data_IF_948770048191
#
_entry.id   IF_948770048191
#
_cell.length_a   1.000
_cell.length_b   1.000
_cell.length_c   1.000
_cell.angle_alpha   90.00
_cell.angle_beta   90.00
_cell.angle_gamma   90.00
#
_symmetry.space_group_name_H-M   'P 1'
#
loop_
_entity.id
_entity.type
_entity.pdbx_description
1 polymer ?
#
# COMPACT_ATOMS: atom_id res chain seq x y z
N UNK A 1 52.40 25.74 -25.89
CA UNK A 1 51.90 26.14 -24.23
C UNK A 1 52.70 25.71 -22.75
N UNK A 2 53.84 26.88 -23.08
CA UNK A 2 53.45 28.14 -22.35
C UNK A 2 53.56 27.74 -20.96
N UNK A 3 55.01 28.35 -20.77
CA UNK A 3 55.59 28.77 -18.93
C UNK A 3 54.72 29.88 -18.19
N UNK A 4 53.47 30.60 -18.74
CA UNK A 4 53.01 31.11 -18.42
C UNK A 4 51.49 30.41 -17.24
N UNK A 5 51.38 29.16 -17.90
CA UNK A 5 50.32 28.10 -17.33
C UNK A 5 51.24 27.60 -16.03
N UNK A 6 52.13 27.54 -16.17
CA UNK A 6 52.93 26.57 -14.96
C UNK A 6 53.30 27.39 -13.94
N UNK A 7 53.82 29.21 -14.61
CA UNK A 7 53.65 30.34 -13.72
C UNK A 7 52.68 30.13 -12.71
N UNK A 8 51.74 30.33 -13.59
CA UNK A 8 50.11 31.01 -12.54
C UNK A 8 49.50 29.47 -11.70
N UNK A 9 50.09 28.52 -12.26
CA UNK A 9 49.74 27.46 -11.62
C UNK A 9 50.60 27.33 -10.10
N UNK A 10 51.90 27.63 -10.32
CA UNK A 10 52.52 27.63 -9.01
C UNK A 10 52.19 28.66 -8.01
N UNK A 11 51.91 29.94 -8.94
CA UNK A 11 51.32 30.90 -7.97
C UNK A 11 49.88 31.07 -6.93
N UNK A 12 48.57 30.16 -7.63
CA UNK A 12 47.67 30.03 -7.34
C UNK A 12 47.56 28.78 -6.17
N UNK A 13 48.78 28.04 -6.34
CA UNK A 13 48.91 27.04 -5.60
C UNK A 13 49.88 27.16 -3.95
N UNK A 14 50.45 28.36 -3.94
CA UNK A 14 51.13 29.25 -3.11
C UNK A 14 49.99 30.21 -2.36
N UNK A 15 48.93 30.87 -2.90
CA UNK A 15 48.12 31.47 -2.53
C UNK A 15 47.24 30.66 -1.79
N UNK A 16 46.62 29.26 -2.27
CA UNK A 16 45.98 28.70 -1.60
C UNK A 16 47.00 28.38 -0.53
N UNK A 17 47.92 27.71 -0.64
CA UNK A 17 48.59 26.91 0.97
C UNK A 17 48.58 27.91 1.92
N UNK A 18 48.47 29.45 1.46
CA UNK A 18 49.04 30.34 3.02
C UNK A 18 47.76 31.00 3.32
N UNK A 19 46.41 30.61 2.99
CA UNK A 19 45.31 31.18 2.99
C UNK A 19 44.60 30.37 4.28
N UNK A 20 44.46 30.98 5.75
CA UNK A 20 44.08 30.13 6.47
C UNK A 20 42.45 29.98 5.99
N UNK A 21 41.96 28.81 5.89
CA UNK A 21 41.04 27.98 5.68
C UNK A 21 39.55 28.54 7.14
N UNK A 22 38.15 29.17 6.84
CA UNK A 22 37.68 29.43 8.24
C UNK A 22 37.20 28.42 8.47
N UNK A 23 36.50 27.91 9.67
CA UNK A 23 36.13 26.68 10.10
C UNK A 23 34.48 26.41 9.40
N UNK A 24 34.38 27.24 8.44
CA UNK A 24 33.09 26.73 7.29
C UNK A 24 33.21 26.12 6.49
N UNK A 25 34.87 26.63 5.91
CA UNK A 25 35.15 25.83 4.61
C UNK A 25 36.37 24.33 4.74
N UNK A 26 36.00 24.33 6.41
CA UNK A 26 36.74 23.02 6.55
C UNK A 26 35.52 22.24 6.75
N UNK A 27 34.22 22.46 7.24
CA UNK A 27 33.14 22.06 7.48
C UNK A 27 32.50 21.69 5.60
N UNK A 28 32.78 22.45 4.77
CA UNK A 28 32.00 21.86 3.61
C UNK A 28 33.24 21.41 2.98
N UNK A 29 34.31 21.22 3.15
CA UNK A 29 35.23 20.19 2.47
C UNK A 29 35.15 18.79 3.12
N UNK A 30 35.19 19.17 4.18
CA UNK A 30 34.93 17.64 5.28
C UNK A 30 33.62 16.84 4.73
N UNK A 31 32.39 17.75 4.49
CA UNK A 31 30.93 16.97 4.03
C UNK A 31 31.05 16.66 2.61
N UNK A 32 31.78 17.59 1.71
CA UNK A 32 32.31 17.23 -0.13
C UNK A 32 33.12 15.77 0.46
N UNK A 33 33.83 15.94 0.86
CA UNK A 33 34.77 14.54 1.09
C UNK A 33 33.73 13.32 1.58
N UNK A 34 33.17 14.09 2.24
CA UNK A 34 32.19 12.35 2.99
C UNK A 34 30.97 11.94 1.83
N UNK A 35 30.56 12.88 0.52
CA UNK A 35 29.64 12.85 0.03
C UNK A 35 30.56 12.32 -1.23
N UNK A 36 31.92 12.31 -1.72
CA UNK A 36 32.29 11.58 -2.43
C UNK A 36 32.97 10.30 -2.22
N UNK A 37 33.51 10.51 -0.76
CA UNK A 37 33.86 8.96 -0.70
C UNK A 37 32.42 7.78 -0.02
N UNK A 38 31.36 8.86 -0.04
CA UNK A 38 30.17 7.95 0.14
C UNK A 38 29.78 7.39 -1.79
N UNK A 39 29.75 8.46 -2.47
CA UNK A 39 29.76 8.18 -4.00
C UNK A 39 30.22 7.04 -4.57
N UNK A 40 31.85 6.89 -3.91
CA UNK A 40 32.74 5.95 -4.36
C UNK A 40 32.50 4.41 -3.59
N UNK A 41 32.20 4.60 -2.43
CA UNK A 41 31.78 3.57 -2.00
C UNK A 41 30.58 2.59 -2.03
N UNK A 42 29.38 3.76 -2.26
CA UNK A 42 28.11 3.55 -3.02
C UNK A 42 27.72 3.59 -4.15
N UNK A 43 28.27 3.18 -5.46
CA UNK A 43 27.99 3.53 -6.77
C UNK A 43 26.40 3.04 -7.26
N UNK A 44 26.12 2.49 -6.85
CA UNK A 44 24.96 1.41 -7.56
C UNK A 44 23.85 1.58 -6.19
N UNK A 45 24.02 2.11 -5.37
CA UNK A 45 22.69 1.90 -3.78
C UNK A 45 23.03 2.68 -2.64
N UNK A 46 21.71 2.87 -1.94
CA UNK A 46 22.08 4.03 -1.19
C UNK A 46 22.65 3.41 0.10
N UNK A 47 23.05 5.12 0.94
CA UNK A 47 24.17 4.27 2.34
C UNK A 47 23.12 3.37 3.30
N UNK A 48 24.16 2.79 3.34
CA UNK A 48 23.94 1.83 4.96
C UNK A 48 23.39 0.62 4.32
N UNK A 49 23.22 0.19 2.73
CA UNK A 49 23.05 -1.04 2.21
C UNK A 49 24.20 -1.98 1.56
N UNK A 50 23.63 -3.28 2.07
CA UNK A 50 24.60 -4.52 1.86
C UNK A 50 25.05 -4.34 0.52
N UNK A 51 26.36 -4.68 0.44
CA UNK A 51 26.76 -5.03 -1.77
C UNK A 51 26.36 -6.32 -1.66
N UNK A 52 25.96 -6.87 -2.99
CA UNK A 52 25.16 -7.69 -3.86
C UNK A 52 26.10 -7.83 -5.19
N UNK A 53 27.49 -8.49 -5.04
CA UNK A 53 28.40 -8.67 -6.01
C UNK A 53 27.75 -8.94 -7.51
N UNK A 54 27.02 -10.36 -6.91
CA UNK A 54 25.98 -11.30 -7.51
C UNK A 54 25.05 -11.14 -8.45
N UNK A 55 24.43 -9.29 -8.12
CA UNK A 55 23.53 -9.09 -8.71
C UNK A 55 23.63 -8.00 -10.00
N UNK A 56 25.09 -7.14 -10.00
CA UNK A 56 26.10 -6.40 -10.20
C UNK A 56 25.75 -6.09 -11.57
N UNK A 57 25.53 -7.12 -12.84
CA UNK A 57 25.55 -7.26 -13.69
C UNK A 57 23.86 -6.70 -14.18
N UNK A 58 22.90 -6.69 -13.54
CA UNK A 58 21.04 -6.51 -13.53
C UNK A 58 20.77 -5.36 -12.30
N UNK A 59 21.82 -4.66 -11.70
CA UNK A 59 21.89 -3.06 -11.31
C UNK A 59 22.03 -2.31 -11.71
N UNK A 60 20.99 -1.20 -11.72
CA UNK A 60 20.97 0.17 -12.33
C UNK A 60 21.84 0.79 -11.62
N UNK A 61 22.13 1.82 -11.74
CA UNK A 61 23.48 2.99 -11.35
C UNK A 61 22.52 3.52 -9.97
N UNK A 62 22.89 4.21 -8.95
CA UNK A 62 22.16 4.62 -7.83
C UNK A 62 23.09 5.62 -6.90
N UNK A 63 22.27 6.49 -6.67
CA UNK A 63 22.92 7.72 -6.19
C UNK A 63 23.20 7.65 -4.48
N UNK A 64 23.85 7.88 -3.88
CA UNK A 64 24.33 7.80 -2.56
C UNK A 64 23.05 7.95 -1.93
N UNK A 65 22.44 8.64 -1.46
CA UNK A 65 22.03 9.46 -0.62
C UNK A 65 20.41 8.79 -0.89
N UNK A 66 19.81 8.94 -2.11
CA UNK A 66 18.22 8.35 -2.70
C UNK A 66 18.40 6.84 -3.33
N UNK A 67 19.42 6.17 -3.23
CA UNK A 67 19.44 4.77 -4.20
C UNK A 67 18.84 5.40 -5.61
N UNK A 68 18.13 4.08 -5.75
CA UNK A 68 17.26 4.41 -6.96
C UNK A 68 16.12 5.15 -6.63
N UNK A 69 15.70 5.89 -6.05
CA UNK A 69 14.38 5.94 -5.75
C UNK A 69 14.04 6.84 -7.04
N UNK A 70 14.88 7.76 -7.80
CA UNK A 70 15.10 8.69 -8.55
C UNK A 70 14.39 8.37 -9.85
N UNK A 71 15.27 6.98 -10.11
CA UNK A 71 14.52 5.74 -11.07
C UNK A 71 12.82 5.09 -11.02
N UNK A 72 12.46 5.58 -9.91
CA UNK A 72 11.08 4.80 -9.75
C UNK A 72 9.77 6.15 -9.79
N UNK A 73 10.42 7.58 -9.89
CA UNK A 73 9.79 8.23 -9.81
C UNK A 73 10.15 8.76 -11.62
N UNK A 74 10.81 8.43 -12.56
CA UNK A 74 10.93 8.81 -13.72
C UNK A 74 10.62 7.67 -14.56
N UNK A 75 10.57 6.39 -14.27
CA UNK A 75 10.23 5.25 -14.92
C UNK A 75 9.28 4.50 -14.48
N UNK A 76 8.42 4.37 -15.00
CA UNK A 76 7.23 3.99 -14.99
C UNK A 76 7.50 2.31 -14.83
N UNK A 77 7.49 1.41 -14.52
CA UNK A 77 7.29 -0.14 -13.46
C UNK A 77 8.40 -0.64 -14.13
N UNK A 78 7.91 -0.82 -15.69
CA UNK A 78 8.56 -1.87 -17.04
C UNK A 78 9.83 -1.72 -16.85
N UNK A 79 11.04 -0.74 -16.58
CA UNK A 79 12.42 -0.34 -17.05
C UNK A 79 13.32 -0.88 -15.53
N UNK A 80 12.05 -1.15 -14.52
CA UNK A 80 13.55 -1.44 -13.07
C UNK A 80 14.54 -2.47 -13.49
N UNK A 81 15.53 -2.43 -13.21
CA UNK A 81 16.65 -3.25 -12.89
C UNK A 81 16.06 -4.04 -11.63
N UNK A 82 16.61 -5.65 -11.82
CA UNK A 82 16.17 -6.68 -10.61
C UNK A 82 16.59 -6.55 -9.47
N UNK A 83 17.66 -5.47 -9.21
CA UNK A 83 17.50 -4.81 -7.88
C UNK A 83 17.58 -3.04 -8.10
N UNK A 84 16.80 -3.12 -6.84
CA UNK A 84 16.25 -1.26 -6.53
C UNK A 84 16.87 -1.52 -4.78
N UNK A 85 17.85 -0.33 -4.38
CA UNK A 85 17.81 0.30 -3.23
C UNK A 85 16.99 1.37 -3.15
N UNK A 86 16.18 1.39 -2.28
CA UNK A 86 14.93 2.83 -1.36
C UNK A 86 15.97 2.79 -0.38
N UNK A 87 15.98 4.45 -0.10
CA UNK A 87 16.33 4.54 1.52
C UNK A 87 15.04 4.53 2.35
N UNK A 88 15.22 3.88 3.76
CA UNK A 88 14.54 3.86 4.84
C UNK A 88 13.58 2.19 4.40
N UNK A 89 13.63 1.75 3.10
CA UNK A 89 12.68 0.91 2.67
C UNK A 89 14.09 -0.59 2.24
N UNK A 90 15.42 -0.10 2.22
CA UNK A 90 16.44 -0.86 2.22
C UNK A 90 16.29 -1.88 0.46
N UNK A 91 16.74 -2.58 0.30
CA UNK A 91 16.64 -3.05 -1.36
C UNK A 91 15.94 -4.28 -1.52
N UNK A 92 15.13 -3.58 -2.44
CA UNK A 92 13.77 -4.32 -3.30
C UNK A 92 14.80 -5.30 -4.29
N UNK A 93 14.33 -6.62 -4.56
CA UNK A 93 14.51 -7.50 -5.63
C UNK A 93 13.51 -7.80 -6.33
N UNK A 94 13.53 -7.18 -7.48
CA UNK A 94 12.50 -8.07 -8.33
C UNK A 94 12.47 -9.36 -8.97
N UNK A 95 11.19 -10.33 -8.48
CA UNK A 95 11.22 -11.11 -9.33
C UNK A 95 10.31 -11.33 -10.47
N UNK A 96 10.36 -11.96 -11.37
CA UNK A 96 9.59 -11.96 -12.95
C UNK A 96 9.92 -13.71 -13.02
N UNK A 97 10.49 -14.77 -12.84
CA UNK A 97 10.37 -16.19 -13.31
C UNK A 97 9.73 -16.86 -12.59
N UNK A 98 8.93 -17.87 -13.10
CA UNK A 98 7.76 -19.08 -12.52
C UNK A 98 8.70 -19.49 -11.37
N UNK A 99 9.71 -19.89 -11.70
CA UNK A 99 10.30 -20.54 -10.42
C UNK A 99 11.51 -20.06 -9.45
N UNK A 100 11.33 -18.72 -9.39
CA UNK A 100 11.58 -17.63 -8.25
C UNK A 100 10.19 -17.24 -7.56
N UNK A 101 9.32 -17.40 -8.32
CA UNK A 101 7.68 -16.87 -7.84
C UNK A 101 7.43 -18.26 -6.96
N UNK A 102 7.82 -19.20 -7.38
CA UNK A 102 7.29 -20.77 -6.56
C UNK A 102 8.25 -20.72 -5.57
N UNK A 103 9.19 -20.27 -5.49
CA UNK A 103 9.87 -20.63 -4.38
C UNK A 103 9.69 -19.88 -3.23
N UNK A 104 9.64 -18.38 -3.73
CA UNK A 104 8.70 -16.98 -2.42
C UNK A 104 8.00 -17.78 -2.27
N UNK A 105 6.72 -17.93 -2.93
CA UNK A 105 5.02 -17.76 -2.36
C UNK A 105 4.68 -19.17 -2.42
N UNK A 106 5.68 -20.17 -2.23
CA UNK A 106 5.22 -21.74 -1.81
C UNK A 106 6.61 -22.39 -1.03
N UNK A 107 7.74 -22.76 -1.35
CA UNK A 107 8.46 -23.50 -1.01
C UNK A 107 9.46 -23.54 -0.05
N UNK A 108 9.58 -21.40 0.39
CA UNK A 108 9.84 -21.21 1.34
C UNK A 108 9.21 -19.51 1.63
N UNK A 109 7.99 -19.95 1.83
CA UNK A 109 7.04 -18.56 1.84
C UNK A 109 7.30 -18.01 3.55
N UNK A 110 7.40 -19.13 4.63
CA UNK A 110 7.61 -18.07 5.65
C UNK A 110 8.76 -17.31 6.05
N UNK A 111 9.60 -17.57 5.17
CA UNK A 111 11.39 -16.81 5.14
C UNK A 111 10.76 -15.63 4.75
N UNK A 112 9.53 -15.50 3.47
CA UNK A 112 9.02 -14.32 2.96
C UNK A 112 7.85 -13.60 3.48
N UNK A 113 8.42 -12.67 4.86
CA UNK A 113 7.03 -11.84 5.59
C UNK A 113 6.99 -10.60 4.70
N UNK A 114 5.78 -9.88 4.90
CA UNK A 114 5.40 -8.70 4.16
C UNK A 114 6.27 -7.67 5.21
N UNK A 115 6.42 -8.03 6.54
CA UNK A 115 7.06 -7.25 6.97
C UNK A 115 6.58 -5.67 7.78
N UNK A 116 7.24 -4.92 8.85
CA UNK A 116 6.91 -3.60 9.35
C UNK A 116 6.58 -2.81 8.27
N UNK A 117 7.68 -2.29 7.67
CA UNK A 117 7.61 -1.64 6.97
C UNK A 117 6.26 -1.54 5.58
N UNK A 118 5.66 -2.58 5.30
CA UNK A 118 4.44 -2.94 4.57
C UNK A 118 3.39 -3.13 5.74
N UNK A 119 3.42 -3.37 7.16
CA UNK A 119 2.78 -3.19 7.56
C UNK A 119 2.26 -1.75 8.42
N UNK A 120 3.03 -0.73 8.52
CA UNK A 120 2.73 0.36 8.99
C UNK A 120 2.18 1.43 8.22
N UNK A 121 2.64 1.21 6.68
CA UNK A 121 1.86 1.83 5.35
C UNK A 121 0.37 1.23 5.46
N UNK A 122 -0.03 0.22 5.61
CA UNK A 122 -1.49 -0.45 5.55
C UNK A 122 -2.46 -0.42 6.72
N UNK A 123 -1.69 -0.65 7.94
CA UNK A 123 -2.40 -1.14 9.34
C UNK A 123 -3.63 -0.08 9.49
N UNK A 124 -3.33 1.15 9.66
CA UNK A 124 -4.71 1.78 9.54
C UNK A 124 -5.64 1.80 9.21
N UNK A 125 -5.78 0.91 7.47
CA UNK A 125 -7.23 1.27 6.98
C UNK A 125 -7.30 -0.31 7.04
N UNK A 126 -6.36 -1.32 6.59
CA UNK A 126 -7.00 -3.00 6.74
C UNK A 126 -6.46 -3.51 8.05
N UNK A 127 -6.11 -3.24 9.11
CA UNK A 127 -6.03 -3.58 11.06
C UNK A 127 -4.78 -4.77 10.80
N UNK A 128 -5.30 -5.32 11.40
CA UNK A 128 -4.55 -6.92 11.37
C UNK A 128 -5.06 -7.86 10.80
N UNK A 129 -5.56 -7.69 9.12
CA UNK A 129 -6.15 -8.49 8.74
C UNK A 129 -5.12 -9.51 7.77
N UNK A 130 -5.96 -9.97 6.95
CA UNK A 130 -4.88 -11.25 5.92
C UNK A 130 -3.95 -10.45 5.13
N UNK A 131 -4.20 -9.10 4.54
CA UNK A 131 -3.81 -7.99 4.12
C UNK A 131 -2.03 -8.06 4.82
N UNK A 132 -1.98 -8.00 6.04
CA UNK A 132 -1.32 -6.78 6.97
C UNK A 132 -0.33 -8.00 7.45
N UNK A 133 -1.07 -9.00 8.54
CA UNK A 133 -0.33 -9.96 8.74
C UNK A 133 0.81 -10.81 8.39
N UNK A 134 1.12 -11.20 8.87
CA UNK A 134 2.34 -12.70 8.42
C UNK A 134 2.26 -13.58 9.70
N UNK A 135 2.73 -14.83 9.18
CA UNK A 135 3.05 -16.07 10.01
C UNK A 135 1.39 -16.85 10.49
N UNK A 136 1.63 -16.80 12.08
CA UNK A 136 0.17 -17.74 12.20
C UNK A 136 -1.01 -17.38 12.16
N UNK A 137 -0.85 -15.64 12.33
CA UNK A 137 -2.52 -14.74 12.66
C UNK A 137 -2.45 -14.44 10.70
N UNK A 138 -1.91 -14.48 9.79
CA UNK A 138 -2.06 -14.10 8.40
C UNK A 138 -2.80 -16.12 8.19
N UNK A 139 -2.05 -16.86 8.75
CA UNK A 139 -2.90 -18.12 8.64
C UNK A 139 -4.41 -18.16 8.97
N UNK A 140 -4.59 -17.85 9.87
CA UNK A 140 -5.65 -17.48 11.26
C UNK A 140 -6.62 -17.03 9.82
N UNK A 141 -6.23 -15.74 9.84
CA UNK A 141 -7.68 -15.29 8.99
C UNK A 141 -7.75 -15.47 7.63
N UNK A 142 -6.60 -16.04 7.00
CA UNK A 142 -6.95 -16.96 5.65
C UNK A 142 -7.83 -17.81 5.92
N UNK A 143 -7.35 -18.62 6.73
CA UNK A 143 -8.07 -20.09 6.78
C UNK A 143 -9.50 -19.62 7.01
N UNK A 144 -9.89 -18.72 8.28
CA UNK A 144 -11.47 -18.05 8.08
C UNK A 144 -11.79 -17.82 7.24
N UNK A 145 -11.18 -16.42 6.60
CA UNK A 145 -11.87 -16.02 5.09
C UNK A 145 -11.81 -17.18 4.15
N UNK A 146 -11.39 -18.51 4.14
CA UNK A 146 -11.14 -19.18 2.89
C UNK A 146 -12.81 -19.87 2.72
N UNK A 147 -13.27 -19.63 4.00
CA UNK A 147 -15.02 -20.27 3.79
C UNK A 147 -15.96 -20.41 3.40
N UNK A 148 -15.94 -18.49 2.74
CA UNK A 148 -16.71 -17.79 1.96
C UNK A 148 -16.31 -18.41 0.25
N UNK A 149 -15.18 -19.00 0.39
CA UNK A 149 -15.02 -19.39 -1.13
C UNK A 149 -15.20 -20.47 -1.81
N UNK A 150 -16.43 -20.92 -1.77
CA UNK A 150 -17.22 -22.15 -2.02
C UNK A 150 -18.26 -21.77 -2.93
N UNK A 151 -18.85 -23.26 -3.67
CA UNK A 151 -19.93 -23.15 -4.67
C UNK A 151 -20.83 -22.59 -4.45
N UNK A 152 -21.28 -23.01 -3.09
CA UNK A 152 -22.36 -22.56 -2.37
C UNK A 152 -22.49 -20.98 -2.05
N UNK A 153 -21.45 -20.42 -1.61
CA UNK A 153 -21.40 -18.90 -1.55
C UNK A 153 -21.40 -18.25 -3.02
N UNK A 154 -20.62 -19.06 -3.95
CA UNK A 154 -20.78 -18.30 -5.57
C UNK A 154 -22.13 -18.14 -6.08
N UNK A 155 -22.82 -19.24 -5.85
CA UNK A 155 -24.48 -19.00 -6.06
C UNK A 155 -24.99 -18.17 -6.06
N UNK A 156 -25.02 -17.68 -4.34
CA UNK A 156 -25.66 -17.04 -3.61
C UNK A 156 -24.86 -15.38 -4.37
N UNK A 157 -24.21 -15.43 -4.15
CA UNK A 157 -23.62 -14.04 -4.56
C UNK A 157 -24.56 -13.68 -5.94
N UNK A 158 -24.15 -14.80 -6.96
CA UNK A 158 -24.89 -14.53 -8.94
C UNK A 158 -26.59 -13.92 -8.59
N UNK A 159 -26.63 -15.11 -8.07
CA UNK A 159 -28.38 -15.29 -7.75
C UNK A 159 -28.77 -14.04 -6.83
N UNK A 160 -28.10 -13.41 -6.08
CA UNK A 160 -28.55 -12.00 -4.75
C UNK A 160 -28.00 -11.22 -5.25
N UNK A 161 -26.68 -10.85 -4.18
CA UNK A 161 -26.50 -9.41 -3.74
C UNK A 161 -25.55 -9.05 -5.68
N UNK A 162 -24.86 -9.91 -6.37
CA UNK A 162 -24.60 -8.92 -7.25
C UNK A 162 -25.89 -9.09 -8.44
N UNK A 163 -27.09 -9.59 -8.24
CA UNK A 163 -28.02 -9.26 -9.83
C UNK A 163 -28.86 -7.94 -9.21
N UNK A 164 -28.84 -7.66 -8.05
CA UNK A 164 -29.89 -6.58 -7.40
C UNK A 164 -28.94 -5.16 -7.49
N UNK A 165 -27.32 -5.25 -7.37
CA UNK A 165 -26.48 -4.15 -8.35
C UNK A 165 -26.12 -4.27 -9.40
N UNK A 166 -26.60 -5.07 -9.85
CA UNK A 166 -26.55 -4.91 -11.66
C UNK A 166 -27.68 -3.90 -11.81
N UNK A 167 -28.72 -4.75 -10.86
CA UNK A 167 -29.93 -3.77 -11.57
C UNK A 167 -30.03 -2.60 -11.24
N UNK A 168 -29.00 -2.04 -10.50
CA UNK A 168 -29.03 -0.97 -10.46
C UNK A 168 -28.48 -0.37 -10.52
N UNK A 169 -27.31 -1.00 -11.47
CA UNK A 169 -26.41 -0.59 -12.67
C UNK A 169 -27.22 0.23 -14.14
N UNK A 170 -27.82 -0.66 -14.42
CA UNK A 170 -28.87 -1.04 -15.44
C UNK A 170 -29.72 0.86 -15.50
N UNK A 171 -30.17 0.68 -14.27
CA UNK A 171 -30.99 2.08 -13.79
C UNK A 171 -30.24 3.08 -14.39
N UNK A 172 -29.36 3.48 -13.44
CA UNK A 172 -28.14 4.53 -14.33
C UNK A 172 -27.81 4.39 -15.25
N UNK A 173 -27.46 3.48 -15.69
CA UNK A 173 -26.98 3.05 -17.39
C UNK A 173 -28.27 4.01 -18.29
N UNK A 174 -29.30 3.35 -18.07
CA UNK A 174 -30.40 3.66 -18.84
C UNK A 174 -30.81 5.19 -18.61
N UNK A 175 -30.19 5.77 -17.31
CA UNK A 175 -30.95 7.18 -17.45
C UNK A 175 -30.21 8.49 -17.61
N UNK A 176 -28.64 7.90 -18.25
CA UNK A 176 -27.17 8.30 -18.65
C UNK A 176 -27.53 8.17 -20.32
N UNK A 177 -28.36 6.88 -20.70
CA UNK A 177 -28.28 6.85 -21.89
C UNK A 177 -29.70 7.81 -22.46
N UNK A 178 -30.54 8.09 -21.53
CA UNK A 178 -31.50 9.00 -21.98
C UNK A 178 -31.38 10.48 -22.37
N UNK A 179 -29.90 10.46 -21.45
CA UNK A 179 -29.65 12.18 -21.33
C UNK A 179 -28.62 12.55 -22.42
N UNK A 180 -28.23 11.67 -23.10
CA UNK A 180 -26.94 11.34 -24.40
C UNK A 180 -25.52 11.90 -22.94
N UNK A 181 -25.30 11.30 -21.97
CA UNK A 181 -24.27 12.03 -20.92
C UNK A 181 -23.21 10.44 -20.97
N UNK A 182 -22.17 11.08 -20.95
CA UNK A 182 -20.82 10.07 -21.12
C UNK A 182 -20.64 9.19 -19.69
N UNK A 183 -20.54 7.95 -19.79
CA UNK A 183 -20.40 7.30 -18.69
C UNK A 183 -19.18 6.61 -18.32
N UNK A 184 -18.58 7.38 -16.60
CA UNK A 184 -17.42 6.44 -16.45
C UNK A 184 -17.56 4.83 -16.31
N UNK A 185 -17.31 3.89 -17.06
CA UNK A 185 -16.77 2.73 -16.58
C UNK A 185 -16.64 2.10 -15.27
N UNK A 186 -15.25 2.72 -15.26
CA UNK A 186 -14.41 2.61 -14.01
C UNK A 186 -15.13 2.43 -12.85
N UNK A 187 -15.28 3.86 -12.94
CA UNK A 187 -16.34 4.20 -11.46
C UNK A 187 -17.55 3.06 -11.13
N UNK A 188 -18.30 3.28 -12.60
CA UNK A 188 -19.04 2.61 -11.97
C UNK A 188 -19.27 1.28 -11.89
N UNK A 189 -18.07 0.94 -12.46
CA UNK A 189 -17.67 -1.15 -11.64
C UNK A 189 -16.96 -0.93 -10.58
N UNK A 190 -16.25 -0.07 -10.08
CA UNK A 190 -15.64 0.13 -8.55
C UNK A 190 -17.18 0.18 -7.65
N UNK A 191 -18.21 1.06 -8.01
CA UNK A 191 -19.36 1.09 -7.02
C UNK A 191 -20.37 -0.36 -7.09
N UNK A 192 -20.14 -0.80 -8.67
CA UNK A 192 -21.30 -1.84 -8.16
C UNK A 192 -20.28 -3.49 -7.52
N UNK A 193 -18.89 -3.02 -7.57
CA UNK A 193 -18.21 -3.78 -6.61
C UNK A 193 -18.78 -3.85 -5.47
N UNK A 194 -18.02 -2.39 -4.62
CA UNK A 194 -18.15 -2.33 -3.45
C UNK A 194 -19.78 -2.54 -2.99
N UNK A 195 -21.13 -2.57 -3.76
CA UNK A 195 -22.35 -2.60 -3.24
C UNK A 195 -22.54 -4.12 -3.37
N UNK A 196 -22.14 -5.26 -4.37
CA UNK A 196 -22.48 -6.35 -4.60
C UNK A 196 -21.31 -6.85 -3.57
N UNK A 197 -20.40 -6.61 -3.59
CA UNK A 197 -19.52 -7.12 -2.20
C UNK A 197 -19.91 -6.64 -0.66
N UNK A 198 -20.37 -5.48 -0.65
CA UNK A 198 -20.91 -5.68 0.85
C UNK A 198 -22.22 -6.25 1.54
N UNK A 199 -22.97 -5.88 0.32
CA UNK A 199 -24.33 -7.04 0.66
C UNK A 199 -24.45 -8.19 0.53
N UNK A 200 -22.89 -9.18 -0.22
CA UNK A 200 -22.36 -10.08 0.29
C UNK A 200 -21.90 -10.81 1.30
N UNK A 201 -20.64 -10.05 1.47
CA UNK A 201 -19.98 -10.59 2.62
C UNK A 201 -20.46 -9.98 4.07
N UNK A 202 -20.92 -8.45 4.17
CA UNK A 202 -21.08 -8.17 5.40
C UNK A 202 -23.08 -7.78 5.72
N UNK A 203 -23.47 -7.72 4.66
CA UNK A 203 -24.93 -7.64 4.38
C UNK A 203 -25.04 -6.19 4.67
N UNK A 204 -24.36 -5.59 4.24
CA UNK A 204 -24.49 -4.29 4.38
C UNK A 204 -24.33 -3.52 2.36
N UNK A 205 -25.86 -2.47 2.61
CA UNK A 205 -25.61 -1.65 1.69
C UNK A 205 -24.92 -0.61 1.33
N UNK A 206 -23.86 -0.29 0.26
CA UNK A 206 -23.18 1.03 0.57
C UNK A 206 -24.01 1.87 -0.23
N UNK A 207 -24.72 2.08 -1.15
CA UNK A 207 -25.35 2.55 -1.85
C UNK A 207 -24.47 3.30 -2.85
N UNK A 208 -23.46 2.90 -2.96
CA UNK A 208 -22.56 3.27 -3.94
C UNK A 208 -22.82 3.59 -5.52
N UNK A 209 -23.91 3.04 -5.91
CA UNK A 209 -24.57 2.86 -7.50
C UNK A 209 -26.04 3.84 -6.88
N UNK A 210 -26.03 4.38 -5.79
CA UNK A 210 -27.58 5.30 -5.70
C UNK A 210 -27.42 6.64 -6.19
N UNK A 211 -28.40 7.39 -6.19
CA UNK A 211 -29.04 8.49 -7.40
C UNK A 211 -27.79 9.14 -7.66
N UNK A 212 -27.95 9.80 -9.02
CA UNK A 212 -26.28 10.85 -9.06
C UNK A 212 -26.58 12.35 -7.87
N UNK A 213 -25.94 12.57 -7.57
CA UNK A 213 -25.62 13.32 -6.49
C UNK A 213 -25.59 12.97 -4.87
N UNK A 214 -25.98 11.51 -4.58
CA UNK A 214 -25.86 11.60 -3.34
C UNK A 214 -24.17 10.45 -3.05
N UNK A 215 -24.01 11.76 -1.58
CA UNK A 215 -22.41 11.16 -1.92
C UNK A 215 -22.34 9.79 -0.71
N UNK A 216 -21.49 8.71 -1.65
CA UNK A 216 -21.20 7.17 -0.68
C UNK A 216 -19.87 7.99 0.59
N UNK A 217 -20.18 8.28 1.64
CA UNK A 217 -19.33 8.51 2.89
C UNK A 217 -18.32 7.52 2.65
N UNK A 218 -18.74 6.06 2.48
CA UNK A 218 -17.86 5.12 3.08
C UNK A 218 -16.81 4.73 2.04
N UNK A 219 -17.03 4.93 0.42
CA UNK A 219 -16.46 5.29 -0.82
C UNK A 219 -15.60 6.33 -0.79
N UNK A 220 -16.06 7.63 -0.61
CA UNK A 220 -15.18 8.52 -0.19
C UNK A 220 -13.99 8.55 0.67
N UNK A 221 -14.19 8.28 1.61
CA UNK A 221 -13.26 7.64 3.00
C UNK A 221 -12.31 6.25 2.50
N UNK A 222 -13.18 5.41 1.98
CA UNK A 222 -12.26 4.25 1.47
C UNK A 222 -11.12 4.82 0.56
N UNK A 223 -11.62 5.54 -0.68
CA UNK A 223 -11.13 6.03 -2.01
C UNK A 223 -9.75 6.96 -0.98
N UNK A 224 -9.72 7.91 -0.33
CA UNK A 224 -9.12 8.75 0.10
C UNK A 224 -7.94 7.93 1.07
N UNK A 225 -8.43 6.97 1.79
CA UNK A 225 -7.16 6.01 2.51
C UNK A 225 -6.70 5.61 1.70
N UNK A 226 -7.13 4.19 0.72
CA UNK A 226 -6.16 3.67 -0.08
C UNK A 226 -5.36 4.87 -0.93
N UNK A 227 -5.86 5.70 -1.35
CA UNK A 227 -4.96 6.52 -2.08
C UNK A 227 -3.77 6.73 -1.16
N UNK A 228 -4.10 7.41 -0.22
CA UNK A 228 -3.31 7.60 0.71
C UNK A 228 -2.60 6.38 1.19
N UNK A 229 -2.48 5.36 1.03
CA UNK A 229 -1.61 3.98 1.34
C UNK A 229 -0.69 3.72 0.24
N UNK A 230 -1.26 3.95 -1.20
CA UNK A 230 -0.42 3.79 -1.99
C UNK A 230 0.53 4.95 -2.53
N UNK A 231 0.05 6.12 -1.93
CA UNK A 231 1.06 6.94 -1.85
C UNK A 231 2.47 7.33 -0.66
N UNK A 232 1.61 6.17 -0.01
CA UNK A 232 3.13 5.82 1.50
C UNK A 232 3.98 4.64 0.70
N UNK A 233 3.77 3.37 -0.12
CA UNK A 233 4.30 2.93 -0.90
C UNK A 233 5.74 3.21 -1.48
N UNK A 234 5.02 4.38 -2.19
CA UNK A 234 6.56 4.92 -2.95
C UNK A 234 7.08 6.04 -2.32
N UNK A 235 6.72 6.53 -1.11
CA UNK A 235 7.17 7.80 -0.38
C UNK A 235 7.91 7.27 0.98
N UNK A 236 9.26 7.06 1.13
CA UNK A 236 10.15 6.45 2.53
C UNK A 236 9.84 7.41 2.93
N UNK A 237 9.48 8.46 3.12
CA UNK A 237 9.45 10.09 4.10
C UNK A 237 7.90 9.87 4.61
N UNK A 238 7.16 9.45 4.25
CA UNK A 238 5.59 9.49 4.24
C UNK A 238 5.47 9.55 5.98
N UNK A 239 5.94 9.27 7.19
CA UNK A 239 5.67 9.96 8.30
C UNK A 239 6.18 11.20 8.46
N UNK A 240 6.95 11.60 7.87
CA UNK A 240 6.82 13.39 7.54
C UNK A 240 6.10 13.96 6.96
N UNK A 241 5.91 13.74 5.57
CA UNK A 241 5.61 14.19 4.71
C UNK A 241 3.83 14.59 4.97
N UNK A 242 3.58 12.96 5.42
CA UNK A 242 1.47 13.34 6.03
C UNK A 242 1.35 14.46 7.47
N UNK A 243 2.71 14.75 8.12
CA UNK A 243 2.79 15.55 8.95
C UNK A 243 2.76 16.94 8.31
N UNK A 244 3.26 16.96 7.36
CA UNK A 244 3.31 18.62 6.92
C UNK A 244 2.54 18.88 6.30
N UNK A 245 2.08 17.97 5.67
CA UNK A 245 0.68 18.46 5.08
C UNK A 245 -0.76 19.43 5.99
N UNK A 246 -1.45 20.36 6.00
CA UNK A 246 -1.80 20.64 6.95
C UNK A 246 -3.49 20.07 6.41
N UNK A 247 -4.26 19.66 7.80
CA UNK A 247 -5.39 18.47 7.86
C UNK A 247 -5.38 17.48 7.18
N UNK A 248 -4.67 16.99 6.70
CA UNK A 248 -4.56 15.57 6.24
C UNK A 248 -4.50 14.75 6.97
N UNK A 249 -3.71 14.57 8.27
CA UNK A 249 -4.05 13.69 9.12
C UNK A 249 -5.39 13.79 10.26
N UNK A 250 -5.95 14.88 10.17
CA UNK A 250 -7.36 14.78 10.60
C UNK A 250 -8.43 14.39 9.57
N UNK A 251 -8.13 14.47 8.31
CA UNK A 251 -9.02 13.95 7.30
C UNK A 251 -8.65 12.21 7.51
N UNK A 252 -7.63 11.88 7.21
CA UNK A 252 -7.05 10.35 7.37
C UNK A 252 -8.23 9.76 8.51
N UNK A 253 -7.92 10.11 10.03
CA UNK A 253 -8.56 9.54 11.04
C UNK A 253 -10.06 9.61 11.13
N UNK A 254 -10.49 10.82 10.58
CA UNK A 254 -11.76 10.97 9.86
C UNK A 254 -12.20 9.60 9.21
N UNK A 255 -11.49 9.54 8.27
CA UNK A 255 -11.88 8.49 7.23
C UNK A 255 -11.99 7.30 7.95
N UNK A 256 -11.12 6.72 8.22
CA UNK A 256 -10.60 6.20 9.43
C UNK A 256 -12.03 5.67 10.52
N UNK A 257 -12.01 6.76 11.15
CA UNK A 257 -13.65 6.72 12.19
C UNK A 257 -15.08 6.06 11.03
N UNK A 258 -14.82 6.68 9.87
CA UNK A 258 -16.00 6.20 8.71
C UNK A 258 -16.13 5.05 8.60
N UNK A 259 -15.18 3.97 8.29
CA UNK A 259 -14.98 2.76 8.15
C UNK A 259 -15.14 1.64 9.37
N UNK A 260 -14.62 2.41 10.34
CA UNK A 260 -14.83 1.67 11.73
C UNK A 260 -16.42 1.88 12.14
N UNK A 261 -17.50 3.14 12.03
CA UNK A 261 -18.57 3.03 12.04
C UNK A 261 -19.08 1.89 11.49
N UNK A 262 -19.21 1.84 10.00
CA UNK A 262 -19.79 1.29 9.70
C UNK A 262 -19.56 -0.76 9.85
N UNK A 263 -18.13 -1.10 9.89
CA UNK A 263 -18.11 -1.98 10.25
C UNK A 263 -18.57 -2.50 11.86
N UNK A 264 -18.39 -1.67 12.67
CA UNK A 264 -19.17 -1.81 14.10
C UNK A 264 -20.91 -2.01 13.98
N UNK A 265 -21.38 -0.89 13.06
CA UNK A 265 -23.08 -1.29 12.84
C UNK A 265 -23.49 -2.56 12.29
N UNK A 266 -22.56 -2.80 11.46
CA UNK A 266 -22.35 -4.58 10.62
C UNK A 266 -22.20 -5.73 11.78
N UNK A 267 -21.28 -5.89 12.96
CA UNK A 267 -21.21 -6.31 14.05
C UNK A 267 -22.09 -6.39 14.97
N UNK A 268 -22.49 -4.81 15.30
CA UNK A 268 -23.76 -4.97 16.18
C UNK A 268 -25.37 -5.31 15.74
N UNK A 269 -25.69 -4.46 14.34
CA UNK A 269 -26.80 -5.56 13.87
C UNK A 269 -26.70 -7.22 13.70
N UNK A 270 -25.77 -7.64 13.54
CA UNK A 270 -25.44 -9.11 13.24
C UNK A 270 -25.65 -10.18 14.52
N UNK A 271 -24.88 -9.20 15.71
CA UNK A 271 -25.19 -9.76 17.05
C UNK A 271 -26.53 -9.79 17.57
N UNK A 272 -26.90 -8.10 17.09
CA UNK A 272 -28.80 -8.41 17.68
C UNK A 272 -29.68 -9.35 17.21
N UNK A 273 -29.18 -9.83 15.93
CA UNK A 273 -29.84 -10.67 15.39
C UNK A 273 -30.80 -11.71 15.52
N UNK A 274 -32.08 -12.37 15.93
CA UNK A 274 -33.21 -13.21 16.26
C UNK A 274 -32.83 -14.39 16.20
N UNK A 275 -32.55 -15.17 16.38
CA UNK A 275 -32.17 -17.02 16.00
C UNK A 275 -32.78 -17.34 15.44
N UNK A 276 -34.11 -16.73 14.79
CA UNK A 276 -35.13 -16.93 13.70
C UNK A 276 -34.58 -16.32 12.21
N UNK A 277 -34.10 -15.21 13.02
CA UNK A 277 -33.50 -14.26 11.19
C UNK A 277 -32.46 -15.42 11.17
N UNK A 278 -31.44 -15.75 12.20
CA UNK A 278 -30.00 -16.32 11.62
C UNK A 278 -30.01 -17.31 10.94
N UNK A 279 -31.19 -18.44 11.20
CA UNK A 279 -31.94 -19.51 10.89
C UNK A 279 -32.30 -19.46 9.51
N UNK A 280 -32.57 -18.75 8.85
CA UNK A 280 -33.32 -17.99 7.52
C UNK A 280 -32.31 -17.53 6.59
N UNK A 281 -30.95 -16.49 7.03
CA UNK A 281 -30.13 -15.96 6.75
C UNK A 281 -28.78 -16.77 6.06
N UNK A 282 -28.50 -16.83 4.92
CA UNK A 282 -27.43 -17.63 4.52
C UNK A 282 -26.27 -16.80 5.22
N UNK A 283 -25.38 -18.13 5.94
CA UNK A 283 -23.77 -17.78 5.88
C UNK A 283 -23.07 -16.65 5.52
N UNK A 284 -22.23 -15.75 5.54
CA UNK A 284 -21.75 -14.60 4.77
C UNK A 284 -20.26 -14.90 5.81
N UNK A 285 -19.04 -13.73 5.12
CA UNK A 285 -18.20 -13.86 5.62
C UNK A 285 -18.10 -13.04 7.47
N UNK A 286 -18.62 -12.15 7.60
CA UNK A 286 -18.66 -11.60 8.86
C UNK A 286 -19.22 -12.48 10.35
N UNK A 287 -20.00 -13.50 10.05
CA UNK A 287 -20.90 -15.25 10.45
C UNK A 287 -19.26 -15.58 10.72
N UNK A 288 -18.48 -15.90 10.09
CA UNK A 288 -17.37 -16.66 10.20
C UNK A 288 -16.18 -16.11 11.24
N UNK A 289 -15.93 -14.60 10.86
CA UNK A 289 -15.10 -13.78 11.72
C UNK A 289 -16.20 -14.03 13.50
N UNK A 290 -17.14 -13.55 13.14
CA UNK A 290 -17.94 -13.58 14.87
C UNK A 290 -18.34 -14.91 15.58
N UNK A 291 -18.22 -16.08 14.38
CA UNK A 291 -18.38 -17.11 15.50
C UNK A 291 -16.72 -17.95 15.52
N UNK A 292 -16.19 -17.53 15.26
CA UNK A 292 -14.77 -17.59 15.46
C UNK A 292 -14.32 -18.04 16.66
N UNK A 293 -13.25 -19.10 17.18
CA UNK A 293 -13.34 -19.73 18.71
C UNK A 293 -11.56 -19.65 18.27
N UNK A 294 -10.91 -18.55 19.26
CA UNK A 294 -9.66 -19.19 19.21
C UNK A 294 -8.96 -20.39 20.18
N UNK A 295 -7.83 -20.94 19.75
CA UNK A 295 -7.36 -22.45 20.48
C UNK A 295 -7.91 -22.52 21.85
N UNK A 296 -7.83 -21.11 22.64
CA UNK A 296 -7.67 -20.83 23.82
C UNK A 296 -9.47 -20.81 24.22
N UNK A 297 -10.23 -20.92 23.16
CA UNK A 297 -12.01 -20.98 23.28
C UNK A 297 -12.40 -19.36 23.52
N UNK A 298 -11.20 -18.61 23.56
CA UNK A 298 -11.92 -16.95 23.03
C UNK A 298 -12.84 -16.94 21.89
N UNK A 299 -13.39 -15.75 22.29
CA UNK A 299 -13.81 -15.39 20.97
C UNK A 299 -12.84 -14.22 20.57
N UNK A 300 -13.09 -13.95 19.30
CA UNK A 300 -12.91 -12.35 18.26
C UNK A 300 -13.10 -11.11 19.28
N UNK A 301 -12.66 -10.19 19.90
CA UNK A 301 -13.39 -8.94 19.80
C UNK A 301 -14.28 -7.72 18.77
N UNK A 302 -15.06 -7.36 18.80
CA UNK A 302 -15.57 -6.89 18.26
C UNK A 302 -14.47 -5.46 17.31
N UNK A 303 -13.08 -5.31 17.60
CA UNK A 303 -12.23 -4.68 16.87
C UNK A 303 -11.35 -5.46 15.97
N UNK A 304 -11.45 -6.87 16.53
CA UNK A 304 -10.94 -7.82 15.96
C UNK A 304 -11.63 -8.21 14.58
N UNK A 305 -12.89 -8.34 14.74
CA UNK A 305 -14.18 -8.86 13.73
C UNK A 305 -13.57 -7.74 12.50
#
# INVERSE_FOLDING_TARGET
MSMVLVGLKRLVERQIAKRKRTPLEYLILGTLGCVLAAALKYPNRAFLTRDRPDLKKKTMRGLPLIGNLHELVIHHKDQLGISLTIPVFGRGIVINTPELMEYVLKTNFDNYVKGDVFRQQLTDILGRGIFVSDGDEWRFHRKTASNIFTTKFYRSLVRGAFRASVDDLCIVFNSSIAREQPIDLQDHFLKLTLDAFGKLTFGIDFGALAQPGVKNEFGDAFDFLTTAADSRISNPFWPITDRLIPGRWKKHWGCIHTLDHYAAQAVSARRSESSAEENVRQRDLLDYFISYRNDDGSMLTDREV
#
